data_IF_370043719958
#
_entry.id   IF_370043719958
#
_cell.length_a   1.000
_cell.length_b   1.000
_cell.length_c   1.000
_cell.angle_alpha   90.00
_cell.angle_beta   90.00
_cell.angle_gamma   90.00
#
_symmetry.space_group_name_H-M   'P 1'
#
loop_
_entity.id
_entity.type
_entity.pdbx_description
1 polymer ?
#
# COMPACT_ATOMS: atom_id res chain seq x y z
N UNK A 1 24.26 51.71 -6.78
CA UNK A 1 24.62 50.29 -7.50
C UNK A 1 24.27 49.70 -8.81
N UNK A 2 25.04 50.42 -10.05
CA UNK A 2 24.07 50.01 -11.22
C UNK A 2 24.51 48.42 -11.55
N UNK A 3 23.94 47.15 -11.62
CA UNK A 3 24.02 46.39 -12.08
C UNK A 3 24.31 46.28 -13.87
N UNK A 4 25.71 45.23 -14.02
CA UNK A 4 25.74 45.45 -15.59
C UNK A 4 25.07 44.29 -16.39
N UNK A 5 24.85 44.69 -17.80
CA UNK A 5 23.74 43.90 -18.61
C UNK A 5 24.08 42.20 -18.42
N UNK A 6 25.64 41.87 -18.37
CA UNK A 6 26.02 40.80 -18.40
C UNK A 6 25.42 40.07 -16.91
N UNK A 7 25.58 40.99 -16.10
CA UNK A 7 24.99 40.22 -14.55
C UNK A 7 23.57 39.88 -14.46
N UNK A 8 22.82 40.76 -15.19
CA UNK A 8 20.97 40.43 -15.41
C UNK A 8 21.23 39.82 -16.82
N UNK A 9 21.63 39.71 -17.66
CA UNK A 9 21.44 37.90 -18.79
C UNK A 9 21.99 37.11 -17.95
N UNK A 10 23.06 36.80 -17.05
CA UNK A 10 23.04 35.81 -16.08
C UNK A 10 22.24 35.15 -15.23
N UNK A 11 21.35 36.38 -14.41
CA UNK A 11 20.09 35.72 -13.71
C UNK A 11 18.97 35.46 -14.24
N UNK A 12 18.58 36.01 -15.20
CA UNK A 12 17.70 35.72 -16.37
C UNK A 12 17.98 34.25 -17.11
N UNK A 13 19.01 33.83 -17.25
CA UNK A 13 19.49 31.88 -17.30
C UNK A 13 19.41 31.17 -16.35
N UNK A 14 19.77 32.25 -15.38
CA UNK A 14 19.12 30.88 -13.72
C UNK A 14 17.79 30.88 -14.00
N UNK A 15 16.77 32.19 -13.70
CA UNK A 15 15.65 32.15 -13.43
C UNK A 15 14.98 31.32 -14.22
N UNK A 16 15.74 31.08 -15.71
CA UNK A 16 14.37 30.01 -16.33
C UNK A 16 14.91 28.42 -16.26
N UNK A 17 16.59 28.23 -15.96
CA UNK A 17 16.28 27.15 -15.81
C UNK A 17 15.95 26.47 -14.29
N UNK A 18 15.44 27.05 -13.12
CA UNK A 18 14.84 26.79 -12.32
C UNK A 18 13.65 26.74 -12.23
N UNK A 19 13.10 27.55 -13.56
CA UNK A 19 11.50 27.67 -13.63
C UNK A 19 10.68 26.15 -14.34
N UNK A 20 11.49 25.89 -15.07
CA UNK A 20 11.49 24.41 -16.03
C UNK A 20 11.33 23.29 -15.26
N UNK A 21 11.97 23.13 -13.86
CA UNK A 21 11.68 21.86 -13.01
C UNK A 21 10.57 21.66 -12.38
N UNK A 22 9.07 22.42 -12.62
CA UNK A 22 7.86 22.89 -11.54
C UNK A 22 7.12 21.26 -11.89
N UNK A 23 6.87 20.54 -12.34
CA UNK A 23 6.18 19.80 -12.89
C UNK A 23 6.80 17.95 -12.91
N UNK A 24 7.50 17.55 -11.87
CA UNK A 24 8.14 16.33 -11.66
C UNK A 24 6.77 15.48 -11.27
N UNK A 25 6.31 15.14 -12.28
CA UNK A 25 4.99 13.68 -11.67
C UNK A 25 5.47 12.38 -11.62
N UNK A 26 6.60 11.94 -10.90
CA UNK A 26 7.39 10.74 -11.02
C UNK A 26 6.50 9.53 -10.69
N UNK A 27 6.25 9.10 -11.84
CA UNK A 27 5.79 7.30 -11.31
C UNK A 27 7.41 6.57 -11.11
N UNK A 28 7.27 6.25 -9.86
CA UNK A 28 8.72 5.67 -9.29
C UNK A 28 8.85 3.95 -9.41
N UNK A 29 9.95 3.71 -10.00
CA UNK A 29 10.31 2.52 -9.84
C UNK A 29 11.25 2.13 -8.50
N UNK A 30 10.54 1.56 -6.84
CA UNK A 30 10.98 1.25 -5.88
C UNK A 30 12.07 -0.04 -5.97
N UNK A 31 13.13 -0.37 -5.66
CA UNK A 31 14.22 -1.91 -5.74
C UNK A 31 15.06 -0.74 -6.72
N UNK A 32 14.92 -0.28 -7.72
CA UNK A 32 15.88 -0.42 -8.82
C UNK A 32 15.91 1.08 -9.90
N UNK A 33 16.75 1.41 -10.64
CA UNK A 33 17.15 3.03 -11.38
C UNK A 33 16.16 2.58 -12.79
N UNK A 34 15.15 1.70 -12.74
CA UNK A 34 14.40 1.17 -14.23
C UNK A 34 13.47 1.66 -14.32
N UNK A 35 12.93 2.09 -15.72
CA UNK A 35 11.76 3.05 -15.86
C UNK A 35 10.06 2.40 -15.37
N UNK A 36 9.59 2.90 -14.26
CA UNK A 36 8.20 2.27 -14.46
C UNK A 36 7.35 1.49 -15.26
N UNK A 37 6.59 0.44 -15.17
CA UNK A 37 5.92 -0.14 -16.32
C UNK A 37 4.73 0.61 -16.51
N UNK A 38 4.73 0.72 -17.84
CA UNK A 38 3.09 1.75 -18.16
C UNK A 38 2.06 1.30 -17.53
N UNK A 39 1.41 2.49 -16.82
CA UNK A 39 0.40 2.09 -15.98
C UNK A 39 0.42 2.00 -14.47
N UNK A 40 1.28 1.85 -13.86
CA UNK A 40 1.82 1.82 -12.48
C UNK A 40 2.44 2.83 -11.74
N UNK A 41 1.67 3.17 -11.06
CA UNK A 41 2.06 4.78 -9.98
C UNK A 41 3.05 4.06 -8.96
N UNK A 42 3.51 2.80 -8.60
CA UNK A 42 4.62 2.31 -7.83
C UNK A 42 4.56 1.03 -8.35
N UNK A 43 6.03 0.71 -8.96
CA UNK A 43 6.22 -0.27 -9.15
C UNK A 43 7.63 -1.00 -8.48
N UNK A 44 7.52 -1.98 -8.01
CA UNK A 44 8.46 -2.64 -7.37
C UNK A 44 9.28 -3.56 -7.75
N UNK A 45 10.58 -3.60 -8.52
CA UNK A 45 11.57 -3.92 -9.07
C UNK A 45 13.13 -3.85 -9.13
N UNK A 46 13.20 -4.95 -9.28
CA UNK A 46 14.86 -5.22 -8.92
C UNK A 46 15.82 -5.32 -9.88
N UNK A 47 14.85 -6.01 -10.99
CA UNK A 47 16.03 -6.70 -12.14
C UNK A 47 14.87 -6.14 -13.53
N UNK A 48 15.69 -5.99 -14.59
CA UNK A 48 14.61 -5.87 -16.00
C UNK A 48 14.42 -7.25 -16.45
N UNK A 49 14.96 -8.30 -15.64
CA UNK A 49 14.68 -9.72 -16.48
C UNK A 49 13.47 -10.47 -16.44
N UNK A 50 13.14 -10.70 -17.64
CA UNK A 50 11.69 -10.78 -17.85
C UNK A 50 11.50 -12.47 -17.29
N UNK A 51 10.54 -12.53 -16.87
CA UNK A 51 9.85 -13.73 -15.60
C UNK A 51 10.81 -13.73 -14.33
N UNK A 52 11.93 -13.13 -13.61
CA UNK A 52 12.43 -12.96 -12.80
C UNK A 52 11.53 -12.27 -11.68
N UNK A 53 11.35 -12.87 -10.37
CA UNK A 53 10.61 -11.17 -9.29
C UNK A 53 11.62 -11.08 -8.62
N UNK A 54 11.42 -10.07 -7.78
CA UNK A 54 11.77 -9.16 -6.99
C UNK A 54 12.34 -10.31 -5.56
N UNK A 55 13.24 -9.93 -5.21
CA UNK A 55 13.64 -10.62 -3.86
C UNK A 55 13.18 -10.26 -2.72
N UNK A 56 12.59 -8.63 -2.98
CA UNK A 56 12.29 -7.77 -2.18
C UNK A 56 10.73 -7.62 -2.30
N UNK A 57 9.91 -7.13 -1.63
CA UNK A 57 8.60 -6.71 -1.47
C UNK A 57 8.25 -5.55 -0.72
N UNK A 58 6.47 -5.43 -0.84
CA UNK A 58 6.21 -4.22 0.41
C UNK A 58 5.89 -4.37 1.75
N UNK A 59 6.73 -4.22 2.50
CA UNK A 59 6.44 -4.14 4.01
C UNK A 59 4.91 -3.42 4.30
N UNK A 60 3.87 -4.39 4.66
CA UNK A 60 2.18 -4.38 4.95
C UNK A 60 2.63 -3.32 6.74
N UNK A 61 1.70 -2.27 6.77
CA UNK A 61 1.75 -2.11 8.24
C UNK A 61 1.27 -3.38 8.68
N UNK A 62 1.73 -4.19 10.12
CA UNK A 62 1.76 -5.25 10.90
C UNK A 62 0.63 -4.57 12.11
N UNK A 63 -0.73 -5.29 12.24
CA UNK A 63 -1.99 -4.82 13.07
C UNK A 63 -2.58 -6.38 13.69
N UNK A 64 -2.86 -5.51 14.53
CA UNK A 64 -3.96 -6.87 15.71
C UNK A 64 -5.16 -6.20 15.09
N UNK A 65 -6.01 -6.91 14.37
CA UNK A 65 -7.74 -6.19 14.39
C UNK A 65 -7.67 -7.10 15.29
N UNK A 66 -9.18 -6.41 16.15
CA UNK A 66 -9.74 -7.08 16.87
C UNK A 66 -11.55 -7.08 16.82
N UNK A 67 -11.94 -6.51 15.95
CA UNK A 67 -12.97 -6.57 15.17
C UNK A 67 -13.58 -6.13 13.76
N UNK A 68 -14.30 -6.98 13.15
CA UNK A 68 -14.62 -6.60 11.93
C UNK A 68 -14.77 -5.37 10.72
N UNK A 69 -15.67 -4.73 11.62
CA UNK A 69 -16.71 -3.51 11.34
C UNK A 69 -16.06 -2.13 11.91
N UNK A 70 -14.65 -2.36 12.44
CA UNK A 70 -13.70 -1.59 13.13
C UNK A 70 -12.81 -1.64 12.73
N UNK A 71 -12.08 0.09 12.67
CA UNK A 71 -10.73 0.64 12.36
C UNK A 71 -10.10 0.73 13.46
N UNK A 72 -10.67 0.83 14.57
CA UNK A 72 -10.40 1.08 15.95
C UNK A 72 -8.44 0.47 15.99
N UNK A 73 -7.45 0.36 16.91
CA UNK A 73 -6.24 0.37 16.93
C UNK A 73 -5.49 0.72 16.02
N UNK A 74 -5.91 1.12 15.17
CA UNK A 74 -5.07 1.74 13.85
C UNK A 74 -4.58 3.28 14.71
N UNK A 75 -3.58 3.81 14.39
CA UNK A 75 -2.96 5.07 14.53
C UNK A 75 -3.54 6.08 13.61
N UNK A 76 -4.80 5.92 12.55
CA UNK A 76 -5.61 7.17 12.02
C UNK A 76 -6.19 8.50 12.49
N UNK A 77 -6.23 9.07 11.78
CA UNK A 77 -7.15 10.49 12.05
C UNK A 77 -8.66 9.57 11.98
N UNK A 78 -9.06 10.05 13.16
CA UNK A 78 -10.79 9.44 13.43
C UNK A 78 -11.42 10.55 13.45
N UNK A 79 -11.52 11.88 12.18
CA UNK A 79 -12.80 12.83 11.83
C UNK A 79 -13.60 12.66 11.40
N UNK A 80 -14.68 12.91 10.92
CA UNK A 80 -15.88 12.97 9.99
C UNK A 80 -15.74 11.73 8.78
N UNK A 81 -16.31 10.61 8.52
CA UNK A 81 -16.30 10.23 7.86
C UNK A 81 -14.71 8.91 7.55
N UNK A 82 -14.06 9.59 8.12
CA UNK A 82 -13.05 8.30 8.43
C UNK A 82 -12.76 6.75 7.94
N UNK A 83 -13.92 6.36 8.32
CA UNK A 83 -13.91 5.00 7.63
C UNK A 83 -14.03 4.83 6.08
N UNK A 84 -14.38 6.00 5.36
CA UNK A 84 -14.54 5.93 3.93
C UNK A 84 -13.42 6.83 3.49
N UNK A 85 -12.93 7.34 3.75
CA UNK A 85 -11.62 7.67 3.78
C UNK A 85 -10.52 6.72 3.19
N UNK A 86 -10.49 5.86 4.26
CA UNK A 86 -9.54 4.57 4.34
C UNK A 86 -10.01 3.49 3.51
N UNK A 87 -10.91 3.40 2.70
CA UNK A 87 -11.03 2.34 1.71
C UNK A 87 -10.21 2.04 0.58
N UNK A 88 -9.84 0.49 0.82
CA UNK A 88 -8.68 0.13 -0.05
C UNK A 88 -7.64 0.01 0.93
N UNK A 89 -7.12 0.56 2.25
CA UNK A 89 -6.60 0.31 3.15
C UNK A 89 -5.98 -1.76 3.30
N UNK A 90 -5.05 -1.34 3.09
CA UNK A 90 -3.85 -2.77 3.60
C UNK A 90 -3.63 -2.57 4.18
N UNK A 91 -3.25 -3.45 5.32
CA UNK A 91 -2.90 -4.27 6.72
C UNK A 91 -2.75 -5.77 6.67
N UNK A 92 -1.15 -5.77 7.19
CA UNK A 92 -1.23 -7.41 7.65
C UNK A 92 -1.31 -7.69 8.83
N UNK A 93 -2.42 -8.44 9.25
CA UNK A 93 -2.95 -8.99 10.39
C UNK A 93 -2.17 -9.87 11.29
N UNK A 94 -2.18 -9.95 12.53
CA UNK A 94 -1.28 -10.85 13.55
C UNK A 94 -2.10 -11.49 14.31
N UNK A 95 -3.48 -10.87 14.57
CA UNK A 95 -4.41 -11.76 15.33
C UNK A 95 -4.60 -13.15 14.66
N UNK A 96 -4.74 -14.08 15.54
CA UNK A 96 -5.08 -15.32 15.32
C UNK A 96 -6.50 -15.65 15.93
N UNK A 97 -7.79 -15.27 16.14
CA UNK A 97 -8.75 -15.02 16.90
C UNK A 97 -10.42 -14.95 16.25
N UNK A 98 -11.14 -15.95 16.59
CA UNK A 98 -12.26 -15.82 16.07
C UNK A 98 -12.18 -16.08 14.19
N UNK A 99 -12.54 -14.94 13.70
CA UNK A 99 -12.87 -14.81 12.10
C UNK A 99 -11.76 -14.40 11.58
N UNK A 100 -10.31 -14.05 12.65
CA UNK A 100 -9.49 -13.32 11.91
C UNK A 100 -7.84 -14.45 11.85
N UNK A 101 -7.90 -14.52 10.67
CA UNK A 101 -6.48 -15.04 10.55
C UNK A 101 -5.06 -14.03 10.53
N UNK A 102 -4.04 -14.82 10.91
CA UNK A 102 -2.95 -13.92 10.51
C UNK A 102 -2.78 -13.73 8.87
N UNK A 103 -2.36 -12.75 8.90
CA UNK A 103 -2.29 -12.55 7.09
C UNK A 103 -2.69 -11.21 6.66
N UNK A 104 -2.68 -10.74 5.46
CA UNK A 104 -3.28 -9.44 4.55
C UNK A 104 -4.92 -9.44 4.73
N UNK A 105 -4.85 -8.02 5.14
CA UNK A 105 -6.90 -7.78 5.26
C UNK A 105 -6.85 -6.01 4.37
N UNK A 106 -7.82 -6.17 3.57
CA UNK A 106 -8.26 -4.67 2.95
C UNK A 106 -9.23 -4.36 3.52
N UNK A 107 -9.45 -2.91 3.97
CA UNK A 107 -10.41 -2.40 4.51
C UNK A 107 -11.69 -1.79 3.42
N UNK A 108 -12.54 -2.54 3.04
CA UNK A 108 -13.63 -2.23 2.38
C UNK A 108 -14.48 -1.22 2.51
N UNK A 109 -14.77 -0.65 3.33
CA UNK A 109 -15.53 0.71 3.97
C UNK A 109 -16.59 0.02 4.89
N UNK A 110 -16.68 -0.93 5.25
CA UNK A 110 -18.22 -1.66 6.47
C UNK A 110 -17.04 -2.60 6.88
N UNK A 111 -16.02 -3.36 6.28
CA UNK A 111 -15.32 -4.45 7.48
C UNK A 111 -13.81 -4.54 7.25
N UNK A 112 -12.95 -5.29 7.42
CA UNK A 112 -11.83 -5.83 7.12
C UNK A 112 -11.99 -6.95 6.02
N UNK A 113 -11.28 -7.23 5.07
CA UNK A 113 -11.84 -8.53 4.24
C UNK A 113 -10.16 -9.16 4.05
N UNK A 114 -10.54 -10.56 4.28
CA UNK A 114 -9.09 -11.42 4.06
C UNK A 114 -8.39 -11.34 2.53
N UNK A 115 -7.69 -10.87 2.20
CA UNK A 115 -7.04 -11.31 0.53
C UNK A 115 -7.16 -12.20 0.10
N UNK A 116 -6.45 -13.52 1.12
CA UNK A 116 -6.85 -14.81 0.79
C UNK A 116 -7.69 -15.51 1.10
N UNK A 117 -8.34 -16.32 -0.29
CA UNK A 117 -9.42 -17.28 -0.16
C UNK A 117 -9.23 -18.57 0.75
N UNK A 118 -7.84 -19.02 1.07
CA UNK A 118 -7.29 -19.60 2.02
C UNK A 118 -7.71 -19.24 3.14
N UNK A 119 -6.79 -18.54 3.63
CA UNK A 119 -6.66 -17.74 5.05
C UNK A 119 -8.57 -17.57 5.06
N UNK A 120 -9.08 -17.29 4.75
CA UNK A 120 -10.69 -17.41 5.08
C UNK A 120 -11.32 -18.83 5.43
N UNK A 121 -10.72 -19.86 4.97
CA UNK A 121 -11.46 -21.24 4.60
C UNK A 121 -10.74 -21.45 5.96
N UNK A 122 -9.45 -21.35 6.71
CA UNK A 122 -8.72 -21.48 7.22
C UNK A 122 -9.32 -21.10 8.81
N UNK A 123 -9.97 -20.28 8.75
CA UNK A 123 -10.30 -19.07 9.59
C UNK A 123 -11.75 -19.96 10.52
N UNK A 124 -12.72 -20.25 9.39
CA UNK A 124 -13.51 -20.74 9.52
C UNK A 124 -13.58 -22.38 10.86
N UNK A 125 -14.08 -22.73 11.43
CA UNK A 125 -13.76 -24.09 12.43
C UNK A 125 -14.84 -25.08 11.76
N UNK A 126 -13.76 -25.70 11.13
CA UNK A 126 -14.13 -26.92 10.16
C UNK A 126 -15.15 -27.41 10.61
N UNK A 127 -16.29 -27.86 9.99
CA UNK A 127 -17.63 -28.33 10.86
C UNK A 127 -17.09 -29.60 11.35
N UNK A 128 -17.27 -29.40 12.55
CA UNK A 128 -16.91 -31.35 13.24
C UNK A 128 -17.91 -32.15 12.52
N UNK A 129 -17.71 -32.77 11.65
CA UNK A 129 -17.93 -33.80 10.77
C UNK A 129 -18.80 -34.37 11.94
N UNK A 130 -20.23 -34.28 11.84
CA UNK A 130 -20.96 -35.47 12.81
C UNK A 130 -20.24 -36.38 12.86
N UNK A 131 -20.02 -37.26 13.70
CA UNK A 131 -19.57 -38.61 13.90
C UNK A 131 -21.00 -39.26 13.95
N UNK A 132 -20.86 -40.19 12.78
CA UNK A 132 -21.88 -41.11 12.32
C UNK A 132 -21.66 -42.08 13.08
N UNK A 133 -22.68 -42.02 14.25
CA UNK A 133 -22.21 -43.59 15.05
C UNK A 133 -22.93 -44.91 14.63
N UNK A 134 -22.22 -45.19 13.94
CA UNK A 134 -23.12 -46.95 13.24
C UNK A 134 -23.26 -47.27 14.18
N UNK A 135 -24.16 -47.37 14.40
CA UNK A 135 -25.03 -49.06 14.95
C UNK A 135 -24.62 -50.14 14.45
#
# INVERSE_FOLDING_TARGET
MKTDKCTKLRMFIIAICLGTMVNLNAQVTIGSALEPNKGALLDLKETDVIGANSLRGLGLPRVSLEKEDDMDGLAIDKGDDYKNVYIGLVVYNLASVSYFCPGPYVWNGERWEALSIDQHRACKPRPVLAEVESH
#
